data_IF_595268820246
#
_entry.id   IF_595268820246
#
_cell.length_a   1.000
_cell.length_b   1.000
_cell.length_c   1.000
_cell.angle_alpha   90.00
_cell.angle_beta   90.00
_cell.angle_gamma   90.00
#
_symmetry.space_group_name_H-M   'P 1'
#
loop_
_entity.id
_entity.type
_entity.pdbx_description
1 polymer ?
#
# COMPACT_ATOMS: atom_id res chain seq x y z
N UNK A 1 -25.91 31.94 3.07
CA UNK A 1 -25.65 30.63 2.25
C UNK A 1 -24.23 29.85 3.26
N UNK A 2 -24.43 28.51 3.90
CA UNK A 2 -23.27 27.93 4.81
C UNK A 2 -22.18 27.93 3.99
N UNK A 3 -20.78 28.22 4.11
CA UNK A 3 -19.63 27.67 3.67
C UNK A 3 -19.31 26.59 3.63
N UNK A 4 -18.83 26.15 2.14
CA UNK A 4 -18.75 24.57 1.61
C UNK A 4 -17.36 24.64 1.92
N UNK A 5 -17.17 23.21 2.42
CA UNK A 5 -15.28 22.62 2.60
C UNK A 5 -15.69 21.34 2.19
N UNK A 6 -13.84 21.00 1.28
CA UNK A 6 -13.31 19.63 1.60
C UNK A 6 -12.88 19.30 2.08
N UNK A 7 -12.60 17.91 1.93
CA UNK A 7 -11.22 16.95 2.52
C UNK A 7 -10.45 16.62 1.03
N UNK A 8 -9.65 16.43 1.05
CA UNK A 8 -8.58 15.61 -0.09
C UNK A 8 -7.57 14.84 1.29
N UNK A 9 -7.60 13.79 0.53
CA UNK A 9 -6.58 12.60 0.77
C UNK A 9 -5.41 13.28 0.56
N UNK A 10 -3.83 12.92 0.53
CA UNK A 10 -2.96 12.88 0.56
C UNK A 10 -2.16 12.00 -0.62
N UNK A 11 -2.20 10.71 -0.38
CA UNK A 11 -1.44 9.36 -1.02
C UNK A 11 -2.10 9.40 -2.05
N UNK A 12 -1.82 9.58 -3.21
CA UNK A 12 -2.57 9.35 -4.45
C UNK A 12 -3.81 9.87 -5.13
N UNK A 13 -3.80 11.18 -4.36
CA UNK A 13 -4.84 12.46 -4.47
C UNK A 13 -3.71 13.41 -4.95
N UNK A 14 -3.68 13.98 -3.74
CA UNK A 14 -2.46 15.40 -3.64
C UNK A 14 -1.16 15.17 -4.16
N UNK A 15 -0.76 13.87 -4.14
CA UNK A 15 0.97 13.51 -4.48
C UNK A 15 0.70 11.88 -4.97
N UNK A 16 1.86 11.72 -6.43
CA UNK A 16 1.85 10.42 -7.14
C UNK A 16 2.40 9.85 -6.17
N UNK A 17 2.27 8.91 -4.86
CA UNK A 17 3.41 8.55 -3.94
C UNK A 17 2.97 7.28 -4.04
N UNK A 18 2.18 6.56 -4.96
CA UNK A 18 2.14 4.87 -5.02
C UNK A 18 3.20 4.19 -5.38
N UNK A 19 4.02 4.55 -6.62
CA UNK A 19 5.02 4.20 -7.55
C UNK A 19 5.94 3.76 -6.27
N UNK A 20 6.36 4.69 -5.59
CA UNK A 20 7.03 4.66 -4.24
C UNK A 20 6.84 3.61 -3.79
N UNK A 21 5.49 3.54 -3.06
CA UNK A 21 4.64 2.34 -1.95
C UNK A 21 5.22 1.16 -2.78
N UNK A 22 4.86 1.13 -4.00
CA UNK A 22 5.02 -0.21 -4.45
C UNK A 22 6.79 -0.77 -4.98
N UNK A 23 7.57 0.20 -4.76
CA UNK A 23 9.18 -0.20 -5.02
C UNK A 23 9.72 -0.51 -3.64
N UNK A 24 9.03 -0.25 -2.72
CA UNK A 24 9.38 -0.34 -0.98
C UNK A 24 8.13 -1.27 -0.39
N UNK A 25 7.56 -1.69 -0.60
CA UNK A 25 6.75 -2.91 -0.80
C UNK A 25 7.87 -4.08 -1.42
N UNK A 26 7.63 -4.07 -2.67
CA UNK A 26 8.72 -4.99 -3.40
C UNK A 26 10.19 -5.52 -2.66
N UNK A 27 11.08 -4.43 -2.55
CA UNK A 27 11.82 -4.63 -1.80
C UNK A 27 11.78 -5.34 -0.45
N UNK A 28 10.88 -4.94 0.22
CA UNK A 28 10.79 -5.56 1.70
C UNK A 28 10.49 -6.93 1.10
N UNK A 29 9.56 -7.10 0.75
CA UNK A 29 8.64 -8.72 0.52
C UNK A 29 10.16 -9.45 -0.43
N UNK A 30 11.09 -9.07 -1.39
CA UNK A 30 12.33 -9.67 -1.94
C UNK A 30 13.47 -10.07 -0.51
N UNK A 31 13.52 -9.05 0.04
CA UNK A 31 14.27 -9.75 1.52
C UNK A 31 14.10 -10.82 2.26
N UNK A 32 12.87 -10.85 2.43
CA UNK A 32 12.29 -12.52 3.03
C UNK A 32 12.10 -13.55 1.84
N UNK A 33 12.35 -13.16 1.03
CA UNK A 33 12.26 -14.42 -0.48
C UNK A 33 11.08 -14.37 -1.43
N UNK A 34 10.23 -13.01 -0.68
CA UNK A 34 8.39 -13.28 -1.57
C UNK A 34 8.53 -12.03 -2.68
N UNK A 35 8.55 -13.00 -4.16
CA UNK A 35 7.88 -12.15 -5.05
C UNK A 35 6.94 -11.92 -5.20
N UNK A 36 6.34 -10.93 -4.97
CA UNK A 36 4.97 -11.19 -5.42
C UNK A 36 4.84 -10.02 -6.39
N UNK A 37 3.67 -10.01 -7.58
CA UNK A 37 3.18 -10.08 -8.91
C UNK A 37 2.59 -8.33 -8.26
N UNK A 38 2.56 -7.74 -9.02
CA UNK A 38 2.02 -6.62 -9.10
C UNK A 38 0.08 -6.71 -8.64
N UNK A 39 -0.47 -8.05 -8.93
CA UNK A 39 -1.81 -8.22 -8.98
C UNK A 39 -1.39 -9.06 -7.66
N UNK A 40 -0.78 -9.75 -6.79
CA UNK A 40 -0.72 -9.74 -5.80
C UNK A 40 -0.08 -8.69 -4.86
N UNK A 41 0.42 -7.35 -4.87
CA UNK A 41 0.28 -6.72 -4.15
C UNK A 41 -1.13 -6.09 -3.59
N UNK A 42 -1.60 -5.94 -5.09
CA UNK A 42 -2.73 -5.20 -5.29
C UNK A 42 -4.08 -5.70 -4.18
N UNK A 43 -3.68 -7.44 -4.56
CA UNK A 43 -5.22 -7.91 -3.42
C UNK A 43 -4.97 -8.50 -2.58
N UNK A 44 -3.12 -8.22 -1.49
CA UNK A 44 -2.63 -9.05 -0.80
C UNK A 44 -2.62 -8.23 0.13
N UNK A 45 -2.10 -6.92 -0.44
CA UNK A 45 -1.87 -5.83 0.57
C UNK A 45 -2.21 -4.35 0.48
N UNK A 46 -2.53 -4.17 -1.11
CA UNK A 46 -3.04 -2.98 -0.64
C UNK A 46 -4.41 -2.20 -0.18
N UNK A 47 -4.53 -1.06 0.96
CA UNK A 47 -5.77 -0.84 1.14
C UNK A 47 -5.68 -1.82 2.58
N UNK A 48 -4.79 -2.46 2.97
CA UNK A 48 -4.62 -3.33 4.20
C UNK A 48 -3.71 -2.49 5.32
N UNK A 49 -4.01 -2.49 6.51
CA UNK A 49 -2.95 -2.13 7.39
C UNK A 49 -1.59 -3.15 8.02
N UNK A 50 -0.46 -2.26 7.99
CA UNK A 50 1.24 -2.78 8.10
C UNK A 50 0.70 -4.32 8.83
N UNK A 51 0.10 -4.40 9.99
CA UNK A 51 0.10 -5.63 10.71
C UNK A 51 -0.97 -6.15 10.22
N UNK A 52 -2.12 -6.20 9.67
CA UNK A 52 -2.62 -7.60 9.25
C UNK A 52 -1.79 -7.95 7.55
N UNK A 53 -1.46 -6.78 7.07
CA UNK A 53 -0.91 -7.63 5.63
C UNK A 53 0.56 -8.72 5.70
N UNK A 54 1.43 -7.80 6.75
CA UNK A 54 2.62 -8.74 6.86
C UNK A 54 2.35 -9.60 7.95
N UNK A 55 1.40 -9.94 8.70
CA UNK A 55 1.12 -11.13 9.75
C UNK A 55 0.61 -12.48 8.39
N UNK A 56 -0.44 -12.04 7.62
CA UNK A 56 -0.76 -13.03 6.72
C UNK A 56 0.46 -13.26 5.69
N UNK A 57 1.67 -12.17 5.33
CA UNK A 57 2.67 -12.61 4.56
C UNK A 57 3.80 -13.74 5.27
N UNK A 58 3.64 -13.36 6.31
CA UNK A 58 4.78 -13.89 7.00
C UNK A 58 4.58 -14.76 7.94
N UNK A 59 3.31 -15.40 8.58
CA UNK A 59 2.84 -16.30 9.06
C UNK A 59 3.12 -17.39 8.13
N UNK A 60 3.45 -18.72 8.43
CA UNK A 60 3.11 -20.09 8.17
C UNK A 60 2.43 -20.72 8.64
#
# INVERSE_FOLDING_TARGET
>A
MQPIAFVFDMDGVIIHSNPYHKIALHQFCEKYGYHLTEDELRNKIYGRTNKQWITNLLER
#
